data_IF_918111651210
#
_entry.id   IF_918111651210
#
_cell.length_a   1.000
_cell.length_b   1.000
_cell.length_c   1.000
_cell.angle_alpha   90.00
_cell.angle_beta   90.00
_cell.angle_gamma   90.00
#
_symmetry.space_group_name_H-M   'P 1'
#
loop_
_entity.id
_entity.type
_entity.pdbx_description
1 polymer ?
#
# COMPACT_ATOMS: atom_id res chain seq x y z
N UNK A 1 -4.49 9.31 23.19
CA UNK A 1 -5.17 9.94 22.03
C UNK A 1 -4.58 8.92 20.85
N UNK A 2 -5.16 8.59 19.89
CA UNK A 2 -5.07 8.34 18.46
C UNK A 2 -5.39 9.11 17.64
N UNK A 3 -4.12 9.34 16.29
CA UNK A 3 -4.65 10.27 15.44
C UNK A 3 -4.99 8.95 14.06
N UNK A 4 -5.81 9.15 13.27
CA UNK A 4 -6.44 8.45 12.04
C UNK A 4 -6.30 8.92 10.88
N UNK A 5 -5.33 8.60 10.10
CA UNK A 5 -4.85 8.96 8.91
C UNK A 5 -5.23 8.58 7.55
N UNK A 6 -6.00 9.40 6.56
CA UNK A 6 -6.39 8.41 5.40
C UNK A 6 -5.99 9.19 4.56
N UNK A 7 -4.90 9.25 3.71
CA UNK A 7 -4.66 10.08 2.60
C UNK A 7 -5.35 9.48 1.50
N UNK A 8 -5.81 10.56 0.69
CA UNK A 8 -7.05 10.23 -0.30
C UNK A 8 -6.45 11.05 -1.60
N UNK A 9 -6.71 10.45 -2.75
CA UNK A 9 -6.63 11.31 -3.91
C UNK A 9 -7.48 11.16 -5.09
N UNK A 10 -8.70 11.59 -5.58
CA UNK A 10 -10.56 11.45 -6.48
C UNK A 10 -11.09 10.48 -5.77
N UNK A 11 -10.84 10.03 -4.80
CA UNK A 11 -11.97 9.08 -3.75
C UNK A 11 -12.42 9.17 -2.94
N UNK A 12 -13.99 8.97 -3.03
CA UNK A 12 -14.40 9.42 -1.33
C UNK A 12 -14.51 8.53 -0.23
N UNK A 13 -14.12 8.91 0.77
CA UNK A 13 -13.28 8.30 1.92
C UNK A 13 -14.72 8.22 3.40
N UNK A 14 -15.87 8.61 2.72
CA UNK A 14 -17.05 9.32 3.40
C UNK A 14 -17.24 8.02 4.18
N UNK A 15 -17.20 6.88 3.46
CA UNK A 15 -17.97 5.53 4.53
C UNK A 15 -17.03 4.93 5.73
N UNK A 16 -15.87 5.01 5.20
CA UNK A 16 -14.61 4.43 5.55
C UNK A 16 -14.33 5.77 6.92
N UNK A 17 -14.63 6.65 7.01
CA UNK A 17 -14.49 8.32 8.23
C UNK A 17 -15.54 7.99 9.12
N UNK A 18 -17.11 7.35 8.39
CA UNK A 18 -18.15 7.21 9.64
C UNK A 18 -18.06 6.72 10.37
N UNK A 19 -17.57 5.15 9.50
CA UNK A 19 -17.51 3.93 10.13
C UNK A 19 -16.02 3.90 11.16
N UNK A 20 -15.15 4.25 10.95
CA UNK A 20 -13.90 4.77 11.72
C UNK A 20 -14.45 5.72 13.24
N UNK A 21 -14.82 6.87 12.65
CA UNK A 21 -15.71 7.56 14.04
C UNK A 21 -16.40 7.23 14.56
N UNK A 22 -17.65 6.08 14.70
CA UNK A 22 -18.47 5.67 15.06
C UNK A 22 -17.98 4.86 16.05
N UNK A 23 -16.96 3.88 15.45
CA UNK A 23 -15.89 2.60 16.32
C UNK A 23 -15.09 3.25 17.42
N UNK A 24 -14.70 4.78 17.40
CA UNK A 24 -14.18 5.36 18.22
C UNK A 24 -14.70 5.91 19.55
N UNK A 25 -15.83 6.65 18.83
CA UNK A 25 -16.83 7.19 19.87
C UNK A 25 -17.45 5.80 20.62
N UNK A 26 -17.77 5.16 20.29
CA UNK A 26 -18.22 3.61 20.97
C UNK A 26 -16.88 2.99 22.33
N UNK A 27 -15.94 3.20 21.54
CA UNK A 27 -14.69 2.95 22.33
C UNK A 27 -14.35 4.06 23.90
N UNK A 28 -14.84 5.37 23.56
CA UNK A 28 -14.65 6.88 24.09
C UNK A 28 -13.30 7.09 24.81
N UNK A 29 -12.29 6.23 23.65
CA UNK A 29 -10.88 6.75 23.36
C UNK A 29 -11.18 7.99 22.76
N UNK A 30 -9.92 8.89 23.65
CA UNK A 30 -9.40 10.49 22.49
C UNK A 30 -9.27 10.08 21.10
N UNK A 31 -9.66 10.52 20.44
CA UNK A 31 -8.94 10.54 18.63
C UNK A 31 -9.36 11.63 17.97
N UNK A 32 -8.66 11.83 16.68
CA UNK A 32 -9.00 12.34 15.58
C UNK A 32 -8.50 11.96 14.07
N UNK A 33 -9.41 12.35 13.54
CA UNK A 33 -9.56 11.37 11.85
C UNK A 33 -9.06 12.66 10.74
N UNK A 34 -7.88 12.92 10.62
CA UNK A 34 -7.53 13.54 9.17
C UNK A 34 -7.69 12.87 8.20
N UNK A 35 -8.14 13.66 6.98
CA UNK A 35 -7.87 13.17 5.53
C UNK A 35 -7.40 14.25 4.63
N UNK A 36 -6.09 13.66 4.00
CA UNK A 36 -5.28 13.97 3.04
C UNK A 36 -5.89 14.41 1.74
N UNK A 37 -6.23 15.24 1.38
CA UNK A 37 -6.26 15.38 -0.19
C UNK A 37 -4.71 15.77 -0.94
N UNK A 38 -4.39 14.62 -1.81
CA UNK A 38 -2.71 14.89 -2.36
C UNK A 38 -3.81 15.07 -3.83
N UNK A 39 -4.29 16.60 -4.02
CA UNK A 39 -4.18 17.11 -5.35
C UNK A 39 -5.80 15.87 -5.88
N UNK A 40 -6.20 16.03 -5.58
CA UNK A 40 -7.74 15.77 -6.05
C UNK A 40 -8.63 16.88 -6.51
N UNK A 41 -9.31 16.14 -7.83
CA UNK A 41 -10.09 17.35 -8.38
C UNK A 41 -11.20 18.41 -7.56
N UNK A 42 -11.64 19.40 -7.72
CA UNK A 42 -12.49 20.26 -6.76
C UNK A 42 -13.83 19.14 -6.75
N UNK A 43 -14.14 18.56 -7.61
CA UNK A 43 -15.33 17.27 -7.46
C UNK A 43 -15.09 16.69 -6.58
N UNK A 44 -14.38 15.90 -6.36
CA UNK A 44 -13.65 14.70 -5.58
C UNK A 44 -13.03 15.54 -3.50
N UNK A 45 -13.39 16.27 -3.75
CA UNK A 45 -13.26 16.95 -2.72
C UNK A 45 -13.93 17.58 -1.87
N UNK A 46 -15.10 18.27 -2.97
CA UNK A 46 -16.20 18.61 -2.96
C UNK A 46 -16.97 17.08 -2.12
N UNK A 47 -16.95 15.97 -3.06
CA UNK A 47 -17.15 14.70 -1.66
C UNK A 47 -16.86 14.61 -0.44
N UNK A 48 -15.86 14.82 -0.27
CA UNK A 48 -15.25 14.70 0.96
C UNK A 48 -15.47 15.66 2.15
N UNK A 49 -16.23 17.18 1.40
CA UNK A 49 -15.63 18.06 2.21
C UNK A 49 -17.11 18.20 3.80
N UNK A 50 -18.08 17.16 3.38
CA UNK A 50 -18.90 17.22 4.94
C UNK A 50 -18.14 16.66 6.07
N UNK A 51 -17.35 15.85 5.67
CA UNK A 51 -16.44 15.27 6.55
C UNK A 51 -15.55 15.97 7.42
N UNK A 52 -15.39 17.58 7.53
CA UNK A 52 -14.89 18.53 8.03
C UNK A 52 -15.66 19.14 8.97
N UNK A 53 -17.13 18.80 9.10
CA UNK A 53 -18.21 18.98 9.66
C UNK A 53 -18.71 18.03 11.04
N UNK A 54 -18.18 16.94 11.00
CA UNK A 54 -18.19 15.65 11.64
C UNK A 54 -16.70 16.21 13.04
N UNK A 55 -17.37 15.77 14.67
CA UNK A 55 -16.37 16.31 15.08
C UNK A 55 -14.73 15.73 15.44
N UNK A 56 -13.97 15.89 15.72
CA UNK A 56 -12.32 15.38 15.50
C UNK A 56 -12.25 15.00 14.43
N UNK A 57 -12.84 15.21 13.53
CA UNK A 57 -12.43 15.54 11.92
C UNK A 57 -12.11 16.37 10.87
N UNK A 58 -10.98 16.50 10.38
CA UNK A 58 -10.45 17.65 9.45
C UNK A 58 -10.10 16.90 8.36
N UNK A 59 -9.69 17.99 7.26
CA UNK A 59 -8.92 18.00 5.81
C UNK A 59 -8.12 18.93 5.52
N UNK A 60 -7.01 18.17 5.19
CA UNK A 60 -6.05 18.80 4.67
C UNK A 60 -5.58 18.86 3.16
N UNK A 61 -6.10 20.17 2.52
CA UNK A 61 -5.99 19.52 0.82
C UNK A 61 -4.44 19.98 0.40
N UNK A 62 -3.99 19.27 -0.16
CA UNK A 62 -2.82 19.72 -1.27
C UNK A 62 -3.01 20.52 -2.46
N UNK A 63 -2.75 21.64 -2.90
CA UNK A 63 -2.90 22.09 -4.19
C UNK A 63 -2.72 21.05 -5.58
N UNK A 64 -1.78 20.42 -5.21
CA UNK A 64 -1.10 19.04 -6.23
C UNK A 64 -0.49 17.79 -5.60
N UNK A 65 -0.66 17.25 -6.70
CA UNK A 65 -0.38 15.47 -5.99
C UNK A 65 1.24 16.01 -5.80
N UNK A 66 1.64 15.54 -4.21
CA UNK A 66 2.92 15.46 -3.31
C UNK A 66 3.32 14.11 -3.57
N UNK A 67 2.29 13.25 -3.55
CA UNK A 67 2.95 11.66 -3.76
C UNK A 67 2.21 10.96 -2.35
N UNK A 68 2.63 9.81 -2.51
CA UNK A 68 2.16 8.90 -1.78
C UNK A 68 3.22 9.02 -0.22
N UNK A 69 4.39 9.15 -0.31
CA UNK A 69 5.30 9.35 0.60
C UNK A 69 5.05 10.94 1.46
N UNK A 70 5.02 11.52 0.78
CA UNK A 70 5.23 12.96 1.42
C UNK A 70 3.85 13.32 1.63
N UNK A 71 2.53 13.12 1.42
CA UNK A 71 1.12 12.64 2.05
C UNK A 71 1.10 12.32 3.60
N UNK A 72 1.84 11.26 3.27
CA UNK A 72 1.37 10.25 4.75
C UNK A 72 2.70 11.46 5.72
N UNK A 73 3.73 11.66 4.92
CA UNK A 73 4.60 12.40 6.02
C UNK A 73 3.90 13.78 6.53
N UNK A 74 3.03 14.86 5.65
CA UNK A 74 2.44 15.94 6.23
C UNK A 74 1.40 15.38 6.99
N UNK A 75 0.22 14.39 6.80
CA UNK A 75 -0.42 14.09 7.63
C UNK A 75 -0.02 13.85 9.12
N UNK A 76 1.51 13.04 9.46
CA UNK A 76 1.89 12.67 10.58
C UNK A 76 2.62 13.39 11.06
N UNK A 77 3.06 14.76 10.42
CA UNK A 77 3.24 16.09 11.44
C UNK A 77 2.19 16.65 11.74
N UNK A 78 0.97 16.70 10.97
CA UNK A 78 -0.12 17.53 11.49
C UNK A 78 -1.23 16.67 12.91
N UNK A 79 -0.63 15.25 12.50
CA UNK A 79 -1.53 14.66 13.90
C UNK A 79 -1.03 15.01 15.31
N UNK A 80 -1.91 14.74 16.32
CA UNK A 80 -1.50 15.69 17.39
C UNK A 80 -1.29 14.14 18.58
N UNK A 81 -2.07 13.06 18.33
CA UNK A 81 -2.14 11.51 19.00
C UNK A 81 -0.67 11.23 19.09
N UNK A 82 -0.83 10.30 20.61
CA UNK A 82 0.77 9.45 20.25
C UNK A 82 0.53 8.60 19.65
N UNK A 83 -0.65 7.86 19.29
CA UNK A 83 -0.19 6.91 17.92
C UNK A 83 -0.95 7.25 17.03
N UNK A 84 -0.55 7.10 15.62
CA UNK A 84 -1.08 7.35 14.25
C UNK A 84 -1.32 6.14 13.90
N UNK A 85 -2.49 5.84 12.97
CA UNK A 85 -3.32 4.91 12.69
C UNK A 85 -2.99 5.50 11.00
N UNK A 86 -2.40 4.75 9.69
CA UNK A 86 -2.48 4.85 8.77
C UNK A 86 -4.09 3.72 8.47
N UNK A 87 -4.48 4.57 7.82
CA UNK A 87 -5.86 3.79 6.65
C UNK A 87 -5.83 4.16 4.78
N UNK A 88 -5.53 2.97 4.00
CA UNK A 88 -5.99 4.11 2.46
C UNK A 88 -7.15 4.26 2.53
N UNK A 89 -7.52 5.27 1.50
CA UNK A 89 -8.95 5.66 1.47
C UNK A 89 -9.87 4.83 0.83
N UNK A 90 -9.18 3.80 0.23
CA UNK A 90 -10.19 2.58 -0.38
C UNK A 90 -10.35 1.28 0.28
N UNK A 91 -10.30 1.99 1.94
CA UNK A 91 -10.39 0.40 2.66
C UNK A 91 -11.92 0.75 2.79
N UNK A 92 -12.83 -0.53 2.92
CA UNK A 92 -14.04 -1.09 3.72
C UNK A 92 -13.84 -1.25 5.45
N UNK A 93 -14.28 -0.71 6.25
CA UNK A 93 -14.27 -1.43 7.89
C UNK A 93 -15.26 -2.37 7.86
N UNK A 94 -15.35 -3.44 7.91
CA UNK A 94 -16.77 -4.65 8.04
C UNK A 94 -16.55 -5.03 9.50
N UNK A 95 -15.32 -5.22 10.22
CA UNK A 95 -15.46 -5.54 11.61
C UNK A 95 -15.73 -4.39 12.15
N UNK A 96 -16.34 -4.64 13.58
CA UNK A 96 -16.95 -3.38 14.66
C UNK A 96 -15.86 -3.31 15.80
N UNK A 97 -14.63 -4.24 15.72
CA UNK A 97 -13.88 -4.05 16.87
C UNK A 97 -12.22 -3.94 16.44
N UNK A 98 -11.94 -3.07 14.99
CA UNK A 98 -10.68 -2.61 14.48
C UNK A 98 -10.09 -1.99 15.33
N UNK A 99 -10.46 -0.61 15.60
CA UNK A 99 -10.06 0.36 16.50
C UNK A 99 -9.49 -0.52 17.41
N UNK A 100 -10.84 -1.02 18.24
CA UNK A 100 -10.00 -1.82 20.02
C UNK A 100 -9.01 -2.69 19.82
N UNK A 101 -8.66 -3.33 18.76
CA UNK A 101 -7.51 -4.34 18.76
C UNK A 101 -6.30 -3.40 18.02
N UNK A 102 -6.61 -2.27 17.36
CA UNK A 102 -5.12 -1.89 17.24
C UNK A 102 -4.77 -0.97 18.59
N UNK A 103 -5.79 -0.37 19.58
CA UNK A 103 -5.10 0.32 20.56
C UNK A 103 -4.77 -0.61 21.58
N UNK A 104 -5.39 -1.92 21.82
CA UNK A 104 -4.63 -2.77 22.41
C UNK A 104 -3.66 -3.18 22.26
N UNK A 105 -3.32 -3.95 20.73
CA UNK A 105 -1.84 -3.68 20.30
C UNK A 105 -0.61 -2.78 20.46
N UNK A 106 -0.80 -1.70 20.36
CA UNK A 106 -0.20 -0.64 20.50
C UNK A 106 0.36 -0.24 22.10
N UNK A 107 -0.59 -0.92 23.00
CA UNK A 107 0.13 -0.74 24.07
C UNK A 107 1.51 -1.66 24.52
N UNK A 108 1.70 -2.64 23.85
CA UNK A 108 2.80 -3.24 23.65
C UNK A 108 3.54 -3.03 22.73
N UNK A 109 3.32 -3.18 21.65
CA UNK A 109 4.08 -2.47 20.42
C UNK A 109 4.51 -1.31 20.01
N UNK A 110 5.28 -0.80 19.16
CA UNK A 110 4.94 0.22 18.67
C UNK A 110 4.86 0.62 17.40
N UNK A 111 4.98 -0.38 16.33
CA UNK A 111 4.40 -0.96 15.40
C UNK A 111 3.31 -2.18 15.12
N UNK A 112 2.18 -1.74 14.53
CA UNK A 112 1.36 -2.59 14.43
C UNK A 112 0.29 -2.95 13.31
N UNK A 113 0.32 -3.84 12.41
CA UNK A 113 -0.06 -3.90 10.72
C UNK A 113 -1.80 -5.16 10.59
N UNK A 114 -2.67 -4.47 10.97
CA UNK A 114 -3.38 -5.04 10.58
C UNK A 114 -4.01 -6.31 9.53
N UNK A 115 -3.73 -5.42 8.43
CA UNK A 115 -3.62 -6.42 7.21
C UNK A 115 -4.99 -6.02 6.19
N UNK A 116 -4.99 -6.77 5.00
CA UNK A 116 -5.98 -6.64 4.08
C UNK A 116 -6.52 -7.76 3.69
N UNK A 117 -7.83 -7.75 2.95
CA UNK A 117 -8.65 -9.33 2.11
C UNK A 117 -9.36 -8.11 0.72
N UNK A 118 -9.43 -9.37 0.39
CA UNK A 118 -10.57 -9.13 -1.40
C UNK A 118 -11.56 -9.68 -1.30
N UNK A 119 -12.74 -8.73 -1.76
CA UNK A 119 -13.90 -9.43 -2.35
C UNK A 119 -13.63 -11.14 -3.05
N UNK A 120 -14.69 -12.06 -3.36
CA UNK A 120 -14.53 -13.27 -3.55
C UNK A 120 -14.52 -13.04 -5.28
N UNK A 121 -14.78 -11.90 -6.05
CA UNK A 121 -14.95 -11.87 -7.27
C UNK A 121 -14.65 -10.23 -7.37
N UNK A 122 -13.89 -10.35 -8.79
CA UNK A 122 -13.74 -8.47 -9.47
C UNK A 122 -14.65 -7.93 -8.90
N UNK A 123 -14.49 -7.10 -8.66
CA UNK A 123 -15.91 -6.01 -9.16
C UNK A 123 -16.23 -5.21 -10.75
N UNK A 124 -15.63 -5.90 -11.82
CA UNK A 124 -15.52 -5.99 -12.29
C UNK A 124 -14.85 -6.45 -14.00
N UNK A 125 -15.17 -6.88 -14.79
CA UNK A 125 -14.50 -7.77 -15.77
C UNK A 125 -12.91 -7.22 -16.14
N UNK A 126 -13.11 -5.78 -15.99
CA UNK A 126 -11.62 -4.77 -16.26
C UNK A 126 -10.53 -5.15 -15.07
N UNK A 127 -10.89 -5.48 -14.19
CA UNK A 127 -9.86 -5.59 -12.92
C UNK A 127 -9.46 -7.09 -12.76
N UNK A 128 -9.23 -8.01 -13.07
CA UNK A 128 -9.63 -9.52 -13.29
C UNK A 128 -7.89 -9.46 -12.56
N UNK A 129 -6.70 -8.90 -13.58
CA UNK A 129 -5.49 -9.04 -13.34
C UNK A 129 -5.07 -8.60 -11.93
N UNK A 130 -5.17 -7.26 -11.32
CA UNK A 130 -4.57 -7.01 -10.12
C UNK A 130 -5.62 -8.07 -8.82
N UNK A 131 -7.07 -8.18 -8.88
CA UNK A 131 -7.70 -8.98 -8.49
C UNK A 131 -7.10 -10.29 -8.13
N UNK A 132 -6.76 -10.57 -9.49
CA UNK A 132 -6.04 -12.51 -9.42
C UNK A 132 -4.87 -12.42 -8.43
N UNK A 133 -3.89 -11.30 -8.62
CA UNK A 133 -2.87 -11.35 -8.10
C UNK A 133 -2.53 -11.07 -6.88
N UNK A 134 -3.90 -10.26 -5.92
CA UNK A 134 -3.87 -9.55 -5.02
C UNK A 134 -4.56 -11.08 -3.78
N UNK A 135 -5.45 -12.05 -4.65
CA UNK A 135 -6.31 -13.26 -4.30
C UNK A 135 -5.24 -14.28 -3.93
N UNK A 136 -4.37 -14.10 -4.72
CA UNK A 136 -3.38 -15.47 -5.16
C UNK A 136 -2.40 -15.03 -3.71
N UNK A 137 -2.44 -13.91 -3.02
CA UNK A 137 -1.31 -13.47 -1.58
C UNK A 137 -2.54 -13.57 -0.56
N UNK A 138 -4.02 -13.59 -0.72
CA UNK A 138 -4.95 -13.66 0.69
C UNK A 138 -4.71 -14.80 1.46
N UNK A 139 -4.13 -15.99 0.97
CA UNK A 139 -4.09 -17.26 1.45
C UNK A 139 -2.56 -17.08 2.64
N UNK A 140 -1.63 -16.06 2.40
CA UNK A 140 -0.52 -16.06 3.05
C UNK A 140 -1.11 -14.59 4.22
N UNK A 141 -1.90 -14.31 4.30
CA UNK A 141 -2.36 -12.72 4.82
C UNK A 141 -2.80 -12.58 6.41
N UNK A 142 -3.18 -14.30 6.58
CA UNK A 142 -3.17 -13.91 8.35
C UNK A 142 -2.23 -13.54 8.94
N UNK A 143 -2.40 -13.08 10.40
CA UNK A 143 -1.15 -12.58 11.25
C UNK A 143 -0.33 -13.52 11.41
N UNK A 144 -0.89 -14.73 11.95
CA UNK A 144 0.28 -15.65 11.74
C UNK A 144 1.51 -16.23 10.43
N UNK A 145 0.80 -16.22 9.53
CA UNK A 145 1.49 -15.93 8.53
C UNK A 145 2.77 -14.53 7.99
N UNK A 146 2.10 -13.44 8.08
CA UNK A 146 2.69 -12.56 8.32
C UNK A 146 3.87 -12.40 9.31
N UNK A 147 3.30 -12.72 10.60
CA UNK A 147 4.60 -12.52 11.53
C UNK A 147 5.95 -13.41 11.29
N UNK A 148 5.61 -14.18 10.54
CA UNK A 148 6.95 -15.11 10.30
C UNK A 148 7.90 -14.49 9.21
N UNK A 149 7.46 -13.46 8.51
CA UNK A 149 8.31 -12.38 8.21
C UNK A 149 8.05 -10.86 8.19
N UNK A 150 8.00 -10.14 9.37
CA UNK A 150 6.76 -9.03 9.96
C UNK A 150 7.46 -7.90 8.92
N UNK A 151 8.86 -7.98 8.34
CA UNK A 151 9.20 -6.70 7.47
C UNK A 151 9.04 -6.87 6.20
N UNK A 152 9.30 -8.22 5.55
CA UNK A 152 8.62 -8.41 3.93
C UNK A 152 7.05 -8.30 4.01
N UNK A 153 6.48 -8.47 4.95
CA UNK A 153 4.99 -8.47 5.13
C UNK A 153 4.13 -7.00 5.34
N UNK A 154 5.15 -6.61 5.55
CA UNK A 154 4.44 -4.88 6.21
C UNK A 154 4.32 -4.19 4.86
N UNK A 155 2.63 -3.53 4.90
CA UNK A 155 1.87 -2.81 4.17
C UNK A 155 1.89 -1.62 4.47
N UNK A 156 1.76 -0.39 3.69
CA UNK A 156 1.18 0.46 4.09
C UNK A 156 -0.47 1.26 4.28
N UNK A 157 -1.06 0.22 3.83
CA UNK A 157 -2.44 0.18 3.48
C UNK A 157 -3.85 0.33 5.26
N UNK A 158 -3.11 -0.22 6.35
CA UNK A 158 -3.47 -0.30 7.14
C UNK A 158 -2.36 -1.10 8.58
N UNK A 159 -1.89 0.26 9.09
CA UNK A 159 -0.87 0.20 10.00
C UNK A 159 -0.86 1.28 11.20
N UNK A 160 -0.29 0.66 12.13
CA UNK A 160 -0.63 1.76 13.39
C UNK A 160 0.75 2.22 13.77
N UNK A 161 1.42 3.23 14.13
CA UNK A 161 2.92 3.55 14.91
C UNK A 161 2.90 4.88 15.70
N UNK A 162 3.72 4.24 16.74
CA UNK A 162 4.25 5.54 17.33
C UNK A 162 4.29 6.74 16.77
N UNK A 163 3.34 8.03 17.15
CA UNK A 163 3.93 8.94 16.37
C UNK A 163 5.41 9.81 16.42
N UNK A 164 6.23 9.84 17.30
CA UNK A 164 7.52 9.85 17.71
C UNK A 164 8.37 9.08 16.52
N UNK A 165 7.90 7.66 16.91
CA UNK A 165 8.83 6.75 15.63
C UNK A 165 8.90 6.84 14.59
N UNK A 166 7.34 7.02 13.88
CA UNK A 166 7.40 7.52 12.22
C UNK A 166 7.64 9.08 12.04
N UNK A 167 7.87 10.60 12.94
CA UNK A 167 8.95 11.56 12.44
C UNK A 167 10.28 11.03 12.86
N UNK A 168 10.93 10.28 13.37
CA UNK A 168 12.43 9.80 12.97
C UNK A 168 12.51 9.14 11.97
N UNK A 169 11.55 8.32 11.58
CA UNK A 169 12.08 7.57 10.19
C UNK A 169 11.52 7.90 8.70
N UNK A 170 10.15 8.72 9.13
CA UNK A 170 9.07 9.45 7.54
C UNK A 170 9.01 8.22 6.10
N UNK A 171 8.90 8.52 5.44
CA UNK A 171 8.38 7.58 4.49
C UNK A 171 9.79 8.64 3.51
N UNK A 172 10.79 8.38 2.59
CA UNK A 172 11.15 8.69 1.70
C UNK A 172 10.35 9.59 0.43
N UNK A 173 10.78 10.73 0.91
CA UNK A 173 10.17 11.71 -0.40
C UNK A 173 10.51 11.81 -1.51
N UNK A 174 11.84 11.30 -2.02
CA UNK A 174 12.57 11.09 -3.20
C UNK A 174 11.64 9.77 -4.29
N UNK A 175 11.24 9.07 -3.43
CA UNK A 175 9.98 8.09 -3.90
C UNK A 175 8.95 8.79 -4.59
N UNK A 176 9.04 9.09 -5.76
CA UNK A 176 7.45 10.01 -6.26
C UNK A 176 6.85 9.17 -7.64
N UNK A 177 7.56 8.18 -7.66
CA UNK A 177 6.71 6.49 -8.87
C UNK A 177 6.22 5.84 -7.53
N UNK A 178 5.27 4.81 -8.15
CA UNK A 178 4.29 3.97 -7.15
C UNK A 178 5.39 3.16 -7.05
N UNK A 179 5.02 2.63 -6.02
CA UNK A 179 5.79 1.32 -5.55
C UNK A 179 7.08 1.05 -4.22
N UNK A 180 7.13 0.16 -3.72
CA UNK A 180 8.38 -0.12 -2.69
C UNK A 180 8.58 0.74 -1.67
N UNK A 181 7.72 1.82 -1.83
CA UNK A 181 7.72 3.05 -0.26
C UNK A 181 7.56 2.11 1.15
N UNK A 182 6.34 1.10 0.75
CA UNK A 182 6.14 0.37 1.89
C UNK A 182 7.42 -0.61 2.64
N UNK A 183 7.96 -1.25 1.54
CA UNK A 183 9.01 -1.90 1.26
C UNK A 183 10.34 -1.62 2.16
N UNK A 184 10.54 -0.29 1.47
CA UNK A 184 11.66 0.80 2.16
C UNK A 184 11.70 0.71 3.45
N UNK A 185 10.16 1.14 3.86
CA UNK A 185 9.93 1.97 5.21
C UNK A 185 10.10 0.31 5.55
N UNK A 186 9.58 -0.49 5.98
CA UNK A 186 9.67 -1.91 6.25
C UNK A 186 10.93 -2.00 6.93
N UNK A 187 11.99 -1.95 5.59
CA UNK A 187 13.57 -2.30 5.61
C UNK A 187 14.20 -1.15 6.44
N UNK A 188 13.66 -0.04 6.63
CA UNK A 188 14.25 1.07 7.72
C UNK A 188 13.95 0.25 9.52
N UNK A 189 13.11 0.07 9.30
CA UNK A 189 12.39 -0.57 10.42
C UNK A 189 13.21 -1.60 11.11
N UNK A 190 13.38 -2.64 9.99
CA UNK A 190 14.63 -3.85 10.42
C UNK A 190 15.51 -3.26 10.81
N UNK A 191 16.14 -2.13 10.01
CA UNK A 191 17.68 -1.86 10.30
C UNK A 191 17.90 -1.24 12.09
N UNK A 192 16.52 -0.33 12.70
CA UNK A 192 16.88 -0.20 13.84
C UNK A 192 16.33 -0.81 15.14
N UNK A 193 15.96 -1.91 14.41
CA UNK A 193 15.65 -3.22 15.04
C UNK A 193 13.76 -2.82 15.65
N UNK A 194 13.17 -2.25 15.23
CA UNK A 194 12.01 -2.24 15.50
C UNK A 194 10.95 -2.98 15.15
N UNK A 195 10.76 -3.54 16.25
CA UNK A 195 9.41 -4.87 15.75
C UNK A 195 8.31 -4.76 15.30
N UNK A 196 7.75 -5.46 14.17
CA UNK A 196 6.24 -4.94 13.60
C UNK A 196 5.40 -6.01 14.30
N UNK A 197 4.27 -5.79 14.77
CA UNK A 197 3.54 -6.59 14.90
C UNK A 197 2.42 -7.11 13.87
N UNK A 198 2.03 -7.84 13.72
CA UNK A 198 1.00 -8.15 12.55
C UNK A 198 -0.26 -8.82 13.65
N UNK A 199 -1.36 -7.88 13.65
CA UNK A 199 -2.71 -8.52 14.16
C UNK A 199 -3.51 -8.77 13.08
N UNK A 200 -4.78 -9.87 13.38
CA UNK A 200 -6.02 -9.93 12.32
C UNK A 200 -6.94 -9.40 12.86
N UNK A 201 -6.83 -7.90 12.16
CA UNK A 201 -7.84 -6.81 11.93
C UNK A 201 -7.52 -6.49 10.71
N UNK A 202 -7.76 -7.11 9.34
CA UNK A 202 -7.78 -6.65 7.91
C UNK A 202 -9.30 -6.26 7.39
N UNK A 203 -8.72 -5.02 6.35
CA UNK A 203 -9.94 -4.57 6.23
C UNK A 203 -10.22 -4.56 4.24
N UNK A 204 -11.64 -4.92 4.06
CA UNK A 204 -11.65 -4.91 2.60
C UNK A 204 -10.59 -4.27 2.36
N UNK A 205 -10.45 -4.34 0.61
CA UNK A 205 -9.96 -3.38 -0.07
C UNK A 205 -10.37 -3.47 -1.26
N UNK A 206 -10.88 -2.51 -1.80
CA UNK A 206 -11.87 -2.16 -3.01
C UNK A 206 -11.92 -1.36 -4.09
N UNK A 207 -10.29 -0.48 -3.70
CA UNK A 207 -9.52 -0.13 -4.95
C UNK A 207 -8.85 -0.33 -5.96
N UNK A 208 -9.70 -1.36 -6.87
CA UNK A 208 -9.08 -2.15 -7.58
C UNK A 208 -9.23 -1.94 -9.32
N UNK A 209 -7.81 -1.02 -10.02
CA UNK A 209 -7.71 -0.25 -11.06
C UNK A 209 -8.05 -1.81 -11.89
N UNK A 210 -8.56 -1.01 -13.55
CA UNK A 210 -8.46 -1.85 -14.52
C UNK A 210 -6.74 -2.25 -14.77
N UNK A 211 -6.94 -3.49 -16.02
CA UNK A 211 -5.49 -4.22 -15.69
C UNK A 211 -5.07 -3.50 -16.70
N UNK A 212 -5.34 -2.67 -17.55
CA UNK A 212 -4.72 -1.52 -18.21
C UNK A 212 -3.77 -0.10 -17.17
N UNK A 213 -4.35 -0.12 -16.25
CA UNK A 213 -4.09 0.93 -15.29
C UNK A 213 -3.21 0.18 -14.19
N UNK A 214 -3.47 -0.87 -13.87
CA UNK A 214 -2.54 -1.71 -12.96
C UNK A 214 -0.98 -2.13 -13.72
N UNK A 215 -1.52 -2.37 -14.90
CA UNK A 215 0.10 -3.24 -15.86
C UNK A 215 0.77 -2.07 -15.85
N UNK A 216 0.59 -0.76 -16.24
CA UNK A 216 1.55 0.89 -16.12
C UNK A 216 1.86 0.68 -14.45
N UNK A 217 1.01 0.52 -13.65
CA UNK A 217 1.71 0.70 -12.50
C UNK A 217 2.29 -0.45 -12.22
N UNK A 218 2.46 -1.66 -12.28
CA UNK A 218 3.45 -2.46 -12.40
C UNK A 218 5.16 -2.44 -13.07
N UNK A 219 4.42 -1.43 -13.96
CA UNK A 219 6.04 -1.04 -15.21
C UNK A 219 6.33 -0.03 -14.01
N UNK A 220 5.78 1.01 -13.90
CA UNK A 220 6.24 2.24 -13.07
C UNK A 220 7.20 2.06 -11.83
N UNK A 221 6.93 0.47 -11.01
CA UNK A 221 7.03 0.52 -9.62
C UNK A 221 8.18 -0.10 -9.85
N UNK A 222 8.86 -1.09 -11.39
CA UNK A 222 10.04 -1.38 -11.54
C UNK A 222 10.50 -0.80 -12.17
N UNK A 223 10.47 0.27 -12.56
CA UNK A 223 11.76 1.78 -12.48
C UNK A 223 11.78 2.31 -10.92
N UNK A 224 10.70 1.98 -9.86
CA UNK A 224 11.01 2.55 -8.67
C UNK A 224 11.81 1.40 -7.84
N UNK A 225 11.59 0.30 -8.24
CA UNK A 225 12.81 -0.89 -7.83
C UNK A 225 13.97 -0.88 -8.25
N UNK A 226 14.27 -0.37 -9.91
CA UNK A 226 15.82 -0.43 -9.95
C UNK A 226 16.41 0.75 -9.35
N UNK A 227 15.92 1.60 -8.66
CA UNK A 227 16.47 2.91 -8.27
C UNK A 227 16.75 2.28 -6.56
N UNK A 228 15.77 1.64 -6.31
CA UNK A 228 16.05 1.48 -4.61
C UNK A 228 17.12 -0.07 -4.65
N UNK A 229 17.41 -0.99 -5.48
CA UNK A 229 17.76 -2.08 -5.38
C UNK A 229 18.89 -2.29 -4.92
N UNK A 230 19.69 -1.16 -4.17
CA UNK A 230 20.90 -0.91 -3.49
C UNK A 230 20.67 -0.84 -2.21
N UNK A 231 19.14 0.07 -1.89
CA UNK A 231 18.73 0.46 -0.44
C UNK A 231 17.43 -0.25 0.32
N UNK A 232 17.01 -1.68 -0.64
CA UNK A 232 16.10 -2.37 -0.07
C UNK A 232 16.80 -4.35 -0.13
N UNK A 233 16.01 -4.76 0.89
CA UNK A 233 16.43 -6.23 0.87
C UNK A 233 15.87 -6.53 -0.38
N UNK A 234 16.64 -7.82 -1.57
CA UNK A 234 16.80 -8.03 -2.24
C UNK A 234 15.44 -8.98 -2.60
N UNK A 235 14.29 -8.11 -3.42
CA UNK A 235 13.31 -9.03 -3.57
C UNK A 235 13.56 -9.95 -4.11
N UNK A 236 12.21 -10.98 -4.64
CA UNK A 236 12.30 -11.47 -5.36
C UNK A 236 12.35 -12.00 -7.11
N UNK A 237 12.03 -10.79 -6.80
CA UNK A 237 12.48 -10.61 -8.68
C UNK A 237 13.69 -10.14 -8.98
N UNK A 238 14.70 -9.35 -7.85
CA UNK A 238 15.87 -9.39 -7.84
C UNK A 238 16.54 -9.96 -7.63
N UNK A 239 16.78 -11.02 -6.97
CA UNK A 239 17.02 -12.44 -6.92
C UNK A 239 16.94 -13.52 -8.02
N UNK A 240 15.95 -13.35 -8.60
CA UNK A 240 16.17 -13.75 -9.51
C UNK A 240 16.88 -13.37 -11.26
N UNK A 241 16.89 -11.83 -11.45
CA UNK A 241 17.90 -11.09 -11.73
C UNK A 241 18.72 -11.31 -11.96
N UNK A 242 19.59 -11.33 -10.25
CA UNK A 242 20.72 -11.67 -10.04
C UNK A 242 21.60 -12.64 -10.40
N UNK A 243 20.68 -14.00 -10.17
CA UNK A 243 21.06 -15.32 -10.82
C UNK A 243 20.92 -15.08 -12.34
N UNK A 244 20.15 -14.56 -13.22
CA UNK A 244 20.28 -14.87 -14.38
C UNK A 244 21.61 -13.76 -15.14
N UNK A 245 21.81 -12.88 -14.12
CA UNK A 245 22.73 -11.70 -14.57
C UNK A 245 24.18 -12.60 -14.38
N UNK A 246 24.19 -13.53 -13.66
CA UNK A 246 25.66 -14.17 -13.39
C UNK A 246 25.53 -15.09 -14.18
N UNK A 247 24.63 -15.91 -14.57
CA UNK A 247 24.73 -16.82 -15.46
C UNK A 247 25.04 -16.39 -16.95
N UNK A 248 24.72 -15.08 -17.42
CA UNK A 248 24.98 -14.18 -18.43
C UNK A 248 23.54 -14.86 -19.34
N UNK A 249 22.46 -14.82 -18.64
CA UNK A 249 20.95 -15.29 -19.38
C UNK A 249 20.45 -14.07 -20.07
N UNK A 250 20.57 -12.87 -18.87
CA UNK A 250 19.65 -11.89 -19.13
C UNK A 250 19.49 -11.18 -20.72
N UNK A 251 20.41 -11.44 -21.51
CA UNK A 251 20.46 -11.24 -22.71
C UNK A 251 19.19 -12.21 -23.75
N UNK A 252 19.09 -13.54 -22.66
CA UNK A 252 17.82 -14.62 -23.66
C UNK A 252 16.40 -14.44 -23.50
N UNK A 253 16.52 -13.55 -22.06
CA UNK A 253 15.04 -13.47 -21.39
C UNK A 253 14.94 -12.18 -22.23
N UNK A 254 15.49 -10.94 -22.48
CA UNK A 254 15.30 -10.25 -22.70
C UNK A 254 14.87 -9.98 -24.06
N UNK A 255 15.74 -10.93 -25.17
CA UNK A 255 15.22 -11.52 -26.30
C UNK A 255 13.63 -11.88 -26.46
N UNK A 256 13.39 -12.84 -25.58
CA UNK A 256 11.92 -13.54 -25.24
C UNK A 256 10.96 -12.64 -25.54
N UNK A 257 11.52 -11.74 -24.37
CA UNK A 257 10.18 -10.88 -23.83
C UNK A 257 9.98 -10.37 -24.86
N UNK A 258 10.94 -9.52 -25.96
CA UNK A 258 10.70 -8.50 -26.74
C UNK A 258 10.22 -9.02 -28.17
N UNK A 259 10.21 -10.08 -28.13
CA UNK A 259 9.42 -10.73 -29.18
C UNK A 259 7.68 -11.38 -28.81
N UNK A 260 7.59 -11.74 -27.68
CA UNK A 260 6.11 -11.86 -27.28
C UNK A 260 5.69 -10.92 -25.75
N UNK A 261 6.17 -9.83 -25.89
CA UNK A 261 5.63 -8.84 -25.18
C UNK A 261 4.72 -7.99 -25.32
N UNK A 262 3.97 -8.05 -26.96
CA UNK A 262 2.70 -7.98 -27.36
C UNK A 262 1.63 -9.16 -26.98
N UNK A 263 2.22 -10.60 -27.50
CA UNK A 263 1.40 -11.54 -26.83
C UNK A 263 0.99 -11.45 -25.40
N UNK A 264 2.23 -11.25 -24.24
CA UNK A 264 2.14 -11.27 -23.16
C UNK A 264 0.89 -10.32 -22.40
N UNK A 265 0.86 -9.10 -23.02
CA UNK A 265 0.57 -7.71 -23.12
C UNK A 265 -1.36 -7.85 -23.06
N UNK A 266 -1.47 -8.94 -23.92
CA UNK A 266 -3.13 -9.16 -24.38
C UNK A 266 -3.48 -10.21 -23.56
N UNK A 267 -2.73 -11.21 -23.14
CA UNK A 267 -3.35 -11.89 -22.17
C UNK A 267 -3.32 -10.91 -20.80
N UNK A 268 -2.56 -10.28 -20.53
CA UNK A 268 -2.11 -9.17 -19.27
C UNK A 268 -3.79 -8.25 -19.09
N UNK A 269 -4.02 -8.11 -20.19
CA UNK A 269 -5.18 -7.21 -20.45
C UNK A 269 -6.77 -7.63 -20.43
N UNK A 270 -6.32 -9.17 -20.54
CA UNK A 270 -7.86 -10.34 -21.23
C UNK A 270 -8.73 -10.24 -19.77
N UNK A 271 -9.67 -10.35 -19.92
CA UNK A 271 -10.59 -11.60 -18.81
C UNK A 271 -9.74 -12.21 -17.77
N UNK A 272 -8.95 -12.75 -18.55
CA UNK A 272 -8.70 -14.34 -18.08
C UNK A 272 -7.03 -13.70 -17.74
N UNK A 273 -6.54 -13.27 -17.13
CA UNK A 273 -5.40 -12.84 -17.19
C UNK A 273 -4.08 -14.03 -16.28
N UNK A 274 -3.22 -14.33 -16.93
CA UNK A 274 -2.19 -15.31 -16.43
C UNK A 274 -0.89 -14.85 -14.91
N UNK A 275 -1.01 -15.20 -13.86
CA UNK A 275 -0.02 -14.68 -12.95
C UNK A 275 1.35 -15.26 -13.01
N UNK A 276 1.57 -16.70 -14.05
CA UNK A 276 3.10 -16.98 -14.68
C UNK A 276 3.14 -15.94 -15.58
N UNK A 277 2.61 -15.66 -16.61
CA UNK A 277 2.85 -14.52 -17.94
C UNK A 277 3.17 -13.24 -16.83
N UNK A 278 2.45 -12.57 -16.00
CA UNK A 278 2.87 -11.31 -15.52
C UNK A 278 4.03 -11.89 -14.46
N UNK A 279 4.65 -12.59 -14.22
CA UNK A 279 6.33 -12.38 -13.60
C UNK A 279 7.44 -12.84 -14.53
N UNK A 280 6.71 -13.36 -15.37
CA UNK A 280 7.80 -13.67 -16.50
C UNK A 280 8.00 -11.97 -17.55
N UNK A 281 6.65 -11.08 -17.46
CA UNK A 281 6.66 -9.93 -18.00
C UNK A 281 6.96 -9.24 -16.88
N UNK A 282 7.21 -9.13 -15.53
CA UNK A 282 7.74 -8.53 -14.96
C UNK A 282 9.29 -8.11 -14.93
N UNK A 283 9.96 -10.07 -15.03
CA UNK A 283 11.27 -10.28 -15.11
C UNK A 283 11.80 -9.54 -16.25
N UNK A 284 10.86 -9.63 -17.63
CA UNK A 284 11.46 -9.41 -19.19
C UNK A 284 11.22 -8.23 -19.15
N UNK A 285 10.56 -7.35 -18.38
CA UNK A 285 10.82 -5.46 -18.43
C UNK A 285 11.85 -5.49 -17.41
N UNK A 286 11.91 -5.91 -16.26
CA UNK A 286 13.18 -5.37 -15.45
C UNK A 286 14.39 -5.68 -16.29
N UNK A 287 14.66 -6.44 -17.11
CA UNK A 287 16.23 -6.77 -17.88
C UNK A 287 16.33 -5.79 -18.90
N UNK A 288 15.43 -5.11 -19.63
CA UNK A 288 14.92 -4.20 -20.72
C UNK A 288 15.48 -2.80 -20.15
N UNK A 289 15.03 -2.15 -19.15
CA UNK A 289 15.01 -0.71 -18.12
C UNK A 289 16.61 -1.63 -17.20
N UNK A 290 17.05 -2.04 -17.50
CA UNK A 290 18.20 -2.44 -16.43
C UNK A 290 19.50 -2.72 -17.35
N UNK A 291 19.30 -2.55 -18.72
CA UNK A 291 20.60 -2.72 -19.70
C UNK A 291 20.79 -1.04 -19.79
N UNK A 292 19.59 -0.50 -20.03
CA UNK A 292 19.67 1.34 -19.97
C UNK A 292 20.81 2.36 -19.30
#
# INVERSE_FOLDING_TARGET
>A
MLSILSPTRDYSCRTLVESLHRQADSLGIGYEIIVGEDGSSQKNIALNAPLAQMPHCRIIVQQTNVGRSKIRNILAQEALGRNILFIDSDAVVEQEDILKLYSEALEEHSVVCGGLYHSEHPLTNSCTLRHRYERAADKRRSAKERNKAPYDRFATFCFAIRRELFLEIRFDESIKNYGYEDTLFGYELRKRGVQIKHIDAPLLHIGLESNKVYLAKVEESLHTLLQLQDKIAPTTLLRCYTRLKKLHLTGIILFVWKALRHILRANLLSKHPSLTLLNFYKLGYYCSISQK
#
